data_IF_789699099484
#
_entry.id   IF_789699099484
#
_cell.length_a   1.000
_cell.length_b   1.000
_cell.length_c   1.000
_cell.angle_alpha   90.00
_cell.angle_beta   90.00
_cell.angle_gamma   90.00
#
_symmetry.space_group_name_H-M   'P 1'
#
loop_
_entity.id
_entity.type
_entity.pdbx_description
1 polymer ?
#
# COMPACT_ATOMS: atom_id res chain seq x y z
N UNK A 1 11.65 -3.08 -6.01
CA UNK A 1 11.95 -2.96 -4.74
C UNK A 1 10.83 -1.22 -4.91
N UNK A 2 10.10 -1.28 -4.13
CA UNK A 2 8.98 -0.31 -4.06
C UNK A 2 8.41 -1.09 -2.24
N UNK A 3 9.02 -0.18 -1.53
CA UNK A 3 8.83 -0.84 -0.10
C UNK A 3 7.60 0.66 0.23
N UNK A 4 6.34 0.22 0.18
CA UNK A 4 5.24 1.08 0.46
C UNK A 4 5.40 1.87 1.80
N UNK A 5 5.42 3.09 1.48
CA UNK A 5 5.73 4.39 2.21
C UNK A 5 4.15 4.33 3.17
N UNK A 6 4.16 4.31 4.03
CA UNK A 6 2.99 4.22 5.20
C UNK A 6 2.76 5.09 5.96
N UNK A 7 2.08 6.26 6.03
CA UNK A 7 2.18 7.01 7.68
C UNK A 7 0.92 7.39 8.12
N UNK A 8 1.56 7.46 9.70
CA UNK A 8 0.36 7.70 10.30
C UNK A 8 -0.12 9.43 10.14
N UNK A 9 -1.22 9.17 9.81
CA UNK A 9 -1.80 10.84 9.33
C UNK A 9 -1.99 11.30 10.47
N UNK A 10 -2.32 10.59 11.56
CA UNK A 10 -2.63 11.57 13.28
C UNK A 10 -1.66 12.13 13.54
N UNK A 11 -0.33 11.13 14.12
CA UNK A 11 1.12 11.46 14.74
C UNK A 11 2.14 12.07 13.79
N UNK A 12 2.29 11.86 12.35
CA UNK A 12 2.86 12.45 11.43
C UNK A 12 2.44 12.76 9.97
N UNK A 13 1.50 13.66 9.93
CA UNK A 13 0.80 14.82 9.30
C UNK A 13 1.26 15.27 8.02
N UNK A 14 2.92 15.00 8.67
CA UNK A 14 3.91 15.66 7.05
C UNK A 14 4.46 14.64 6.56
N UNK A 15 4.34 13.69 6.79
CA UNK A 15 4.86 12.07 6.24
C UNK A 15 6.47 12.40 6.49
N UNK A 16 6.90 12.33 7.34
CA UNK A 16 8.20 12.62 7.24
C UNK A 16 8.96 11.58 7.80
N UNK A 17 8.03 11.00 8.66
CA UNK A 17 8.61 9.54 9.41
C UNK A 17 7.48 7.78 8.78
N UNK A 18 8.21 7.59 7.70
CA UNK A 18 7.19 5.92 7.71
C UNK A 18 7.45 4.83 8.20
N UNK A 19 5.85 4.41 8.52
CA UNK A 19 5.44 3.29 9.33
C UNK A 19 6.49 1.99 8.89
N UNK A 20 7.53 1.29 9.76
CA UNK A 20 8.11 0.11 9.62
C UNK A 20 6.99 -0.94 9.98
N UNK A 21 6.22 -1.47 9.59
CA UNK A 21 5.76 -2.09 10.48
C UNK A 21 4.61 -3.29 9.67
N UNK A 22 5.21 -4.30 9.96
CA UNK A 22 4.43 -5.50 8.69
C UNK A 22 3.15 -6.09 8.32
N UNK A 23 2.44 -5.61 9.66
CA UNK A 23 1.14 -6.13 10.07
C UNK A 23 0.48 -4.95 9.23
N UNK A 24 0.73 -3.68 9.57
CA UNK A 24 0.18 -2.41 8.74
C UNK A 24 0.21 -2.46 7.74
N UNK A 25 1.42 -3.28 6.88
CA UNK A 25 1.92 -3.10 5.94
C UNK A 25 1.05 -4.09 4.95
N UNK A 26 0.31 -5.08 5.53
CA UNK A 26 -0.08 -6.41 4.82
C UNK A 26 -1.41 -6.25 4.63
N UNK A 27 -2.28 -5.51 5.91
CA UNK A 27 -3.61 -5.15 5.93
C UNK A 27 -3.89 -3.90 4.97
N UNK A 28 -2.91 -2.82 4.84
CA UNK A 28 -2.93 -1.71 3.70
C UNK A 28 -2.99 -2.11 2.61
N UNK A 29 -2.16 -3.31 1.65
CA UNK A 29 -1.78 -4.19 0.50
C UNK A 29 -2.81 -4.81 0.79
N UNK A 30 -3.87 -5.66 1.71
CA UNK A 30 -5.31 -6.22 1.48
C UNK A 30 -6.11 -5.35 1.03
N UNK A 31 -6.11 -4.18 1.78
CA UNK A 31 -7.03 -3.12 1.41
C UNK A 31 -7.29 -2.31 0.05
N UNK A 32 -6.11 -2.52 -0.35
CA UNK A 32 -5.49 -1.73 -1.88
C UNK A 32 -5.46 -2.64 -2.82
N UNK A 33 -5.60 -4.11 -2.87
CA UNK A 33 -5.55 -5.15 -3.39
C UNK A 33 -7.64 -5.17 -3.85
N UNK A 34 -7.90 -4.75 -2.80
CA UNK A 34 -9.39 -5.18 -2.63
C UNK A 34 -9.50 -3.88 -3.64
N UNK A 35 -9.29 -2.88 -3.20
CA UNK A 35 -10.13 -1.77 -3.97
C UNK A 35 -9.57 -1.26 -5.36
N UNK A 36 -8.81 -2.34 -5.91
CA UNK A 36 -8.08 -2.65 -7.25
C UNK A 36 -9.09 -3.52 -7.80
N UNK A 37 -9.23 -4.32 -7.13
CA UNK A 37 -10.13 -5.03 -7.93
C UNK A 37 -11.76 -4.96 -7.72
N UNK A 38 -12.15 -4.16 -7.26
CA UNK A 38 -13.53 -3.38 -7.07
C UNK A 38 -13.79 -2.50 -8.19
N UNK A 39 -12.57 -1.86 -8.53
CA UNK A 39 -12.65 -0.98 -9.98
C UNK A 39 -12.30 -1.87 -11.23
N UNK A 40 -11.93 -2.89 -11.29
CA UNK A 40 -11.71 -3.43 -12.37
C UNK A 40 -10.13 -3.32 -12.84
N UNK A 41 -9.14 -2.88 -11.76
CA UNK A 41 -8.02 -2.35 -12.10
C UNK A 41 -7.38 -3.28 -13.51
N UNK A 42 -6.19 -2.87 -14.07
CA UNK A 42 -5.63 -3.88 -15.33
C UNK A 42 -4.78 -4.64 -14.49
N UNK A 43 -4.20 -5.98 -14.83
CA UNK A 43 -3.27 -6.51 -13.94
C UNK A 43 -1.87 -5.72 -13.83
N UNK A 44 -1.56 -5.37 -15.29
CA UNK A 44 -0.39 -5.01 -15.08
C UNK A 44 -0.04 -3.44 -13.69
N UNK A 45 -1.21 -2.74 -13.39
CA UNK A 45 -1.34 -1.82 -12.13
C UNK A 45 -0.78 -2.92 -10.76
N UNK A 46 -1.49 -4.09 -10.52
CA UNK A 46 -0.99 -4.83 -9.51
C UNK A 46 0.36 -5.60 -9.47
N UNK A 47 0.98 -5.58 -10.71
CA UNK A 47 2.71 -6.20 -10.95
C UNK A 47 3.19 -4.95 -11.24
N UNK A 48 2.94 -4.07 -11.20
CA UNK A 48 3.55 -2.42 -11.16
C UNK A 48 3.93 -1.96 -9.81
N UNK A 49 2.64 -1.70 -8.99
CA UNK A 49 2.60 -1.59 -7.46
C UNK A 49 3.49 -2.90 -6.43
N UNK A 50 3.62 -4.02 -7.46
CA UNK A 50 4.24 -5.17 -6.68
C UNK A 50 3.80 -5.89 -5.70
N UNK A 51 2.40 -5.95 -6.19
CA UNK A 51 1.13 -6.58 -5.38
C UNK A 51 1.27 -8.11 -5.86
N UNK A 52 1.73 -8.30 -7.20
CA UNK A 52 1.53 -9.67 -7.66
C UNK A 52 2.72 -9.86 -8.43
N UNK A 53 3.05 -11.01 -8.45
CA UNK A 53 4.14 -11.58 -8.80
C UNK A 53 4.08 -13.31 -9.93
#
# INVERSE_FOLDING_TARGET
MIVHLLFDMKEDPKQNNPLNNEVIENMMKEKLVKKMTEIDAPESEFIRLGLKG
#
